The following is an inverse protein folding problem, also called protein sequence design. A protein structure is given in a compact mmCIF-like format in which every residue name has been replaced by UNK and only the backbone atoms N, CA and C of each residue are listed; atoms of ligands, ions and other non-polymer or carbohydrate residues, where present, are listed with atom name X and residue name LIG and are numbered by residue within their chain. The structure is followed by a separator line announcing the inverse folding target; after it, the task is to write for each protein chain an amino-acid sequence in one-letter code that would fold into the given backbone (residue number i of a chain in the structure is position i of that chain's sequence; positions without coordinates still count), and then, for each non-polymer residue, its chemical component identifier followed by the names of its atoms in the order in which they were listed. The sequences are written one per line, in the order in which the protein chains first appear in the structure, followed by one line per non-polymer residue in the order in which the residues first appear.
data_IF_121343979585
#
_entry.id   IF_121343979585
#
_cell.length_a   1.000
_cell.length_b   1.000
_cell.length_c   1.000
_cell.angle_alpha   90.00
_cell.angle_beta   90.00
_cell.angle_gamma   90.00
#
_symmetry.space_group_name_H-M   'P 1'
#
loop_
_entity.id
_entity.type
_entity.pdbx_description
1 polymer ?
#
# COMPACT_ATOMS: atom_id res chain seq x y z
N UNK A 1 1.62 -5.32 -10.24
CA UNK A 1 1.23 -5.09 -9.17
C UNK A 1 2.45 -3.90 -8.12
N UNK A 2 1.49 -3.19 -7.94
CA UNK A 2 1.97 -2.10 -6.47
C UNK A 2 3.08 -3.11 -5.54
N UNK A 3 3.58 -2.40 -4.43
CA UNK A 3 3.76 -2.99 -3.06
C UNK A 3 2.90 -2.78 -2.63
N UNK A 4 2.63 -3.22 -1.19
CA UNK A 4 0.94 -3.10 -0.34
C UNK A 4 1.15 -3.65 1.00
N UNK A 5 0.85 -2.97 1.64
CA UNK A 5 0.58 -2.72 3.08
C UNK A 5 -1.16 -2.75 3.29
N UNK A 6 -1.49 -3.92 4.14
CA UNK A 6 -2.80 -4.09 4.26
C UNK A 6 -3.34 -3.70 5.89
N UNK A 7 -4.14 -2.98 5.77
CA UNK A 7 -4.72 -2.98 7.38
C UNK A 7 -6.04 -3.28 7.55
N UNK A 8 -6.10 -4.26 8.75
CA UNK A 8 -7.62 -4.77 8.77
C UNK A 8 -7.53 -4.43 10.49
N UNK A 9 -8.80 -4.78 10.86
CA UNK A 9 -9.66 -5.11 11.92
C UNK A 9 -9.63 -6.16 12.40
N UNK A 10 -8.32 -6.79 13.44
CA UNK A 10 -8.33 -7.95 13.89
C UNK A 10 -9.52 -8.55 14.05
N UNK A 11 -10.04 -9.50 14.07
CA UNK A 11 -11.71 -10.17 14.07
C UNK A 11 -11.01 -10.68 16.11
N UNK A 12 -12.23 -10.60 16.74
CA UNK A 12 -12.10 -10.95 17.90
C UNK A 12 -11.73 -12.80 18.29
N UNK A 13 -10.13 -12.78 18.63
CA UNK A 13 -10.29 -14.53 19.09
C UNK A 13 -9.40 -15.04 17.94
N UNK A 14 -9.49 -14.42 17.03
CA UNK A 14 -8.59 -14.93 15.26
C UNK A 14 -6.93 -14.23 15.32
N UNK A 15 -6.32 -14.73 14.60
CA UNK A 15 -4.90 -14.13 13.78
C UNK A 15 -4.70 -13.07 12.87
N UNK A 16 -3.90 -12.54 12.68
CA UNK A 16 -4.22 -11.71 11.47
C UNK A 16 -4.19 -12.29 10.13
N UNK A 17 -3.44 -13.28 10.06
CA UNK A 17 -3.64 -13.83 8.66
C UNK A 17 -4.93 -14.72 8.65
N UNK A 18 -5.86 -15.25 9.42
CA UNK A 18 -6.99 -15.64 9.53
C UNK A 18 -7.92 -14.91 9.33
N UNK A 19 -7.67 -13.49 9.56
CA UNK A 19 -8.69 -12.12 9.21
C UNK A 19 -8.19 -11.93 7.50
N UNK A 20 -6.87 -11.88 6.91
CA UNK A 20 -6.96 -12.13 5.78
C UNK A 20 -7.33 -12.38 5.18
N UNK A 21 -7.20 -14.24 5.54
CA UNK A 21 -7.91 -15.30 4.12
C UNK A 21 -9.25 -14.97 4.52
N UNK A 22 -9.86 -14.95 5.35
CA UNK A 22 -11.28 -14.70 5.50
C UNK A 22 -11.85 -13.31 4.75
N UNK A 23 -10.90 -12.27 4.68
CA UNK A 23 -11.58 -10.87 3.58
C UNK A 23 -11.02 -11.47 1.99
N UNK A 24 -10.24 -12.10 1.81
CA UNK A 24 -9.97 -12.72 1.03
C UNK A 24 -11.00 -13.41 -0.16
N UNK A 25 -11.16 -14.52 0.83
CA UNK A 25 -12.37 -15.23 0.27
C UNK A 25 -13.77 -14.91 0.80
N UNK A 26 -14.02 -13.85 1.57
CA UNK A 26 -15.28 -12.98 1.02
C UNK A 26 -15.31 -12.12 -0.48
N UNK A 27 -14.03 -11.98 -0.98
CA UNK A 27 -13.87 -10.95 -1.97
C UNK A 27 -14.58 -11.54 -3.67
N UNK A 28 -15.86 -10.71 -3.79
CA UNK A 28 -16.00 -11.03 -4.91
C UNK A 28 -15.66 -10.41 -6.41
N UNK A 29 -14.80 -9.89 -6.55
CA UNK A 29 -13.93 -8.82 -7.49
C UNK A 29 -14.93 -7.70 -7.68
N UNK A 30 -15.04 -7.33 -8.77
CA UNK A 30 -15.53 -6.29 -9.39
C UNK A 30 -17.00 -6.33 -9.11
N UNK A 31 -17.75 -7.04 -8.75
CA UNK A 31 -19.23 -6.74 -8.12
C UNK A 31 -19.72 -6.25 -7.44
N UNK A 32 -18.53 -6.22 -6.00
CA UNK A 32 -18.29 -5.82 -4.73
C UNK A 32 -18.13 -3.93 -4.42
N UNK A 33 -17.61 -3.75 -5.85
CA UNK A 33 -17.27 -2.33 -5.63
C UNK A 33 -18.74 -2.04 -6.07
N UNK A 34 -19.41 -2.41 -7.59
CA UNK A 34 -20.40 -1.93 -8.00
C UNK A 34 -21.55 -1.61 -6.67
N UNK A 35 -21.25 -2.30 -5.73
CA UNK A 35 -23.24 -2.98 -5.11
C UNK A 35 -23.04 -2.22 -3.41
N UNK A 36 -21.82 -1.91 -2.97
CA UNK A 36 -21.14 -1.20 -1.85
C UNK A 36 -20.47 0.06 -2.00
N UNK A 37 -21.36 1.35 -2.04
CA UNK A 37 -20.58 2.22 -1.96
C UNK A 37 -20.00 2.42 -0.15
N UNK A 38 -18.96 3.27 -0.21
CA UNK A 38 -18.62 3.63 1.24
C UNK A 38 -19.82 4.28 2.00
N UNK A 39 -19.90 3.62 2.99
CA UNK A 39 -20.63 3.93 4.35
C UNK A 39 -20.12 4.75 5.19
N UNK A 40 -19.16 5.92 5.55
CA UNK A 40 -18.36 6.11 6.82
C UNK A 40 -19.81 6.36 7.67
N UNK A 41 -19.24 5.65 8.91
CA UNK A 41 -20.06 6.42 10.57
C UNK A 41 -19.27 8.16 10.38
N UNK A 42 -19.82 8.85 11.27
CA UNK A 42 -19.15 10.21 11.91
C UNK A 42 -17.72 10.02 12.48
N UNK A 43 -17.63 8.78 13.20
CA UNK A 43 -16.26 8.14 13.72
C UNK A 43 -15.52 8.10 13.01
N UNK A 44 -15.87 7.48 11.62
CA UNK A 44 -14.51 6.61 10.84
C UNK A 44 -14.29 8.28 10.01
N UNK A 45 -15.17 9.16 9.77
CA UNK A 45 -14.91 10.32 9.03
C UNK A 45 -13.71 11.19 9.74
N UNK A 46 -14.22 11.34 11.19
CA UNK A 46 -13.28 11.96 11.78
C UNK A 46 -11.95 11.44 11.88
N UNK A 47 -11.66 10.33 11.99
CA UNK A 47 -10.25 9.20 11.61
C UNK A 47 -9.72 9.64 10.66
N UNK A 48 -10.31 9.65 9.57
CA UNK A 48 -9.98 9.93 8.33
C UNK A 48 -9.04 11.28 8.30
N UNK A 49 -9.94 12.29 8.98
CA UNK A 49 -9.82 13.48 8.89
C UNK A 49 -8.33 13.81 10.12
N UNK A 50 -8.72 12.93 10.71
CA UNK A 50 -7.23 13.03 11.74
C UNK A 50 -6.05 12.61 10.95
N UNK A 51 -6.14 11.44 10.39
CA UNK A 51 -5.17 11.27 9.39
C UNK A 51 -5.02 11.54 9.04
N UNK A 52 -5.01 12.40 7.39
CA UNK A 52 -4.63 13.25 6.65
C UNK A 52 -3.97 14.93 7.52
N UNK A 53 -4.39 15.00 8.42
CA UNK A 53 -3.99 15.85 9.55
C UNK A 53 -2.46 15.55 9.74
N UNK A 54 -2.49 14.52 10.54
CA UNK A 54 -1.19 13.98 11.38
C UNK A 54 0.17 13.49 10.43
N UNK A 55 -0.55 12.56 9.22
CA UNK A 55 0.54 12.66 8.00
C UNK A 55 0.89 14.04 7.31
N UNK A 56 -0.05 15.02 6.93
CA UNK A 56 0.63 15.94 6.51
C UNK A 56 1.45 16.88 7.45
N UNK A 57 0.84 16.84 8.81
CA UNK A 57 2.21 17.35 9.57
C UNK A 57 3.63 16.89 9.83
N UNK A 58 3.46 15.16 9.87
CA UNK A 58 4.66 14.28 10.31
C UNK A 58 5.41 13.52 8.71
N UNK A 59 4.82 13.50 7.61
CA UNK A 59 5.36 12.99 6.66
C UNK A 59 5.76 14.13 5.63
N UNK A 60 5.06 14.85 5.67
CA UNK A 60 4.56 15.88 4.83
C UNK A 60 3.46 16.03 3.77
N UNK A 61 3.58 17.19 2.72
CA UNK A 61 2.56 17.39 2.15
C UNK A 61 1.66 16.37 1.66
N UNK A 62 0.54 16.61 1.15
CA UNK A 62 -0.20 15.54 0.70
C UNK A 62 -2.10 16.12 -0.38
N UNK A 63 -1.93 15.56 -1.23
CA UNK A 63 -3.37 15.36 -1.91
C UNK A 63 -4.19 14.58 -1.68
N UNK A 64 -5.23 14.99 -1.24
CA UNK A 64 -7.24 13.91 -0.93
C UNK A 64 -7.80 14.29 -2.11
N UNK A 65 -8.41 13.05 -1.58
CA UNK A 65 -9.46 12.92 -3.47
C UNK A 65 -10.40 11.71 -2.38
N UNK A 66 -11.63 12.02 -2.86
CA UNK A 66 -12.55 11.50 -2.11
C UNK A 66 -13.72 10.91 -2.99
N UNK A 67 -13.57 8.82 -3.32
CA UNK A 67 -14.12 8.32 -4.24
C UNK A 67 -14.92 7.62 -3.92
N UNK A 68 -16.34 7.47 -4.37
CA UNK A 68 -17.78 6.63 -3.59
C UNK A 68 -17.01 5.27 -3.28
N UNK A 69 -16.06 4.35 -2.75
CA UNK A 69 -15.69 3.66 -2.50
C UNK A 69 -14.51 3.87 -1.28
N UNK A 70 -14.02 4.73 -1.41
CA UNK A 70 -12.85 4.79 -0.72
C UNK A 70 -12.54 6.74 -0.47
N UNK A 71 -11.66 6.67 0.26
CA UNK A 71 -11.01 7.95 0.61
C UNK A 71 -9.94 7.93 0.71
N UNK A 72 -9.41 8.69 -0.59
CA UNK A 72 -7.89 8.39 -1.31
C UNK A 72 -6.39 9.58 -0.33
N UNK A 73 -5.90 9.01 0.04
CA UNK A 73 -4.38 10.52 -0.04
C UNK A 73 -3.70 10.16 -0.65
N UNK A 74 -2.66 10.57 -0.99
CA UNK A 74 -1.76 10.91 -2.06
C UNK A 74 0.03 11.74 -1.53
N UNK A 75 0.70 11.01 -0.96
CA UNK A 75 1.99 11.45 -0.99
C UNK A 75 3.15 11.65 -1.73
N UNK A 76 3.39 12.53 -2.62
CA UNK A 76 4.16 12.45 -3.91
C UNK A 76 5.67 12.80 -3.88
N UNK A 77 5.86 13.41 -3.23
CA UNK A 77 7.25 14.02 -2.78
C UNK A 77 7.86 13.20 -0.96
N UNK A 78 9.26 12.99 -1.16
CA UNK A 78 10.33 13.26 -1.95
C UNK A 78 10.98 12.10 -2.94
N UNK A 79 10.35 10.86 -2.30
CA UNK A 79 10.77 9.25 -2.84
C UNK A 79 10.17 9.07 -3.80
N UNK A 80 8.60 9.14 -3.52
CA UNK A 80 7.53 8.77 -4.75
C UNK A 80 6.84 9.14 -4.20
N UNK A 81 5.58 8.39 -5.07
CA UNK A 81 4.22 8.47 -4.56
C UNK A 81 3.98 7.24 -3.36
N UNK A 82 3.47 7.57 -2.33
CA UNK A 82 2.49 6.77 -1.14
C UNK A 82 1.09 6.70 -1.64
N UNK A 83 0.51 6.01 -1.95
CA UNK A 83 -1.13 6.31 -1.92
C UNK A 83 -1.84 5.39 -0.77
N UNK A 84 -2.79 5.99 -0.06
CA UNK A 84 -3.39 5.53 1.37
C UNK A 84 -5.10 5.43 0.44
N UNK A 85 -5.70 4.03 0.57
CA UNK A 85 -6.75 4.11 0.29
C UNK A 85 -7.28 3.91 1.23
N UNK A 86 -8.60 4.47 1.90
CA UNK A 86 -9.15 4.35 3.82
C UNK A 86 -10.69 3.75 3.23
N UNK A 87 -11.54 2.56 3.69
CA UNK A 87 -12.85 2.49 3.64
C UNK A 87 -13.97 2.78 4.50
N UNK A 88 -13.13 3.22 6.17
CA UNK A 88 -13.60 3.32 7.32
C UNK A 88 -13.86 1.63 7.96
N UNK A 89 -13.40 0.37 7.28
CA UNK A 89 -13.06 -0.76 7.84
C UNK A 89 -12.18 -1.39 7.69
N UNK A 90 -10.79 -0.75 6.80
CA UNK A 90 -9.91 -1.05 6.49
C UNK A 90 -8.93 0.08 5.52
N UNK A 91 -7.76 -0.56 5.33
CA UNK A 91 -6.97 0.58 4.52
C UNK A 91 -5.81 0.01 3.69
N UNK A 92 -5.48 0.19 2.49
CA UNK A 92 -4.45 0.00 1.80
C UNK A 92 -3.20 0.72 1.38
N UNK A 93 -2.25 0.66 1.51
CA UNK A 93 -1.23 1.54 1.17
C UNK A 93 -0.74 0.94 0.39
N UNK A 94 0.16 1.89 -0.95
CA UNK A 94 0.53 1.33 -1.87
C UNK A 94 1.68 2.32 -3.01
N UNK A 95 2.59 1.80 -3.29
CA UNK A 95 3.51 2.63 -3.84
C UNK A 95 4.25 1.05 -4.92
N UNK A 96 4.76 1.96 -6.47
CA UNK A 96 5.73 1.03 -6.86
C UNK A 96 6.51 0.82 -7.25
N UNK A 97 6.88 -0.41 -7.73
CA UNK A 97 8.13 -1.06 -7.67
C UNK A 97 9.04 -0.38 -9.03
N UNK A 98 9.99 0.60 -8.66
CA UNK A 98 10.61 1.32 -9.01
C UNK A 98 12.08 1.85 -8.41
N UNK A 99 11.69 1.85 -6.97
CA UNK A 99 12.86 1.73 -6.16
C UNK A 99 13.83 0.96 -5.80
N UNK A 100 15.27 1.11 -5.61
CA UNK A 100 16.36 -0.12 -5.11
C UNK A 100 17.53 1.18 -4.48
N UNK A 101 18.38 0.23 -3.66
CA UNK A 101 19.32 0.52 -2.65
C UNK A 101 18.22 1.78 -1.89
N UNK A 102 18.75 3.39 -1.21
CA UNK A 102 18.73 4.16 -1.01
C UNK A 102 17.30 4.24 -0.93
N UNK A 103 16.37 4.56 -2.60
CA UNK A 103 15.44 5.22 -2.51
C UNK A 103 14.49 4.09 -2.29
N UNK A 104 14.90 2.58 -1.99
CA UNK A 104 14.01 1.87 -1.42
C UNK A 104 13.55 1.23 -0.10
N UNK A 105 14.61 2.01 0.68
CA UNK A 105 14.78 2.07 1.99
C UNK A 105 13.69 3.30 2.60
N UNK A 106 14.21 4.39 1.98
CA UNK A 106 13.67 5.24 2.59
C UNK A 106 12.09 5.44 1.99
N UNK A 107 11.60 5.01 1.09
CA UNK A 107 9.85 5.04 0.48
C UNK A 107 8.92 3.59 1.49
N UNK A 108 9.89 2.55 1.97
CA UNK A 108 9.59 1.63 2.86
C UNK A 108 9.57 2.05 4.41
N UNK A 109 10.21 3.13 4.71
CA UNK A 109 10.31 3.58 6.16
C UNK A 109 9.07 4.62 6.24
N UNK A 110 8.96 4.78 5.25
CA UNK A 110 7.87 6.14 5.24
C UNK A 110 6.84 5.54 5.11
N UNK A 111 6.48 4.11 3.97
CA UNK A 111 5.12 3.70 4.03
C UNK A 111 5.04 2.95 5.83
N UNK A 112 5.77 2.41 6.32
CA UNK A 112 5.77 1.78 7.26
C UNK A 112 5.10 2.76 8.47
N UNK A 113 5.79 4.34 8.89
CA UNK A 113 5.25 5.13 9.28
C UNK A 113 3.75 5.94 8.76
N UNK A 114 3.67 5.63 8.23
CA UNK A 114 2.39 5.75 7.55
C UNK A 114 1.01 4.82 7.74
N UNK A 115 1.59 3.51 7.68
CA UNK A 115 0.79 2.78 8.48
C UNK A 115 1.05 2.79 10.22
N UNK A 116 1.83 3.34 10.91
CA UNK A 116 1.50 3.21 12.13
C UNK A 116 0.83 4.37 12.83
N UNK A 117 0.31 5.80 11.70
CA UNK A 117 -0.24 6.54 11.83
C UNK A 117 -1.87 6.00 12.22
N UNK A 118 -2.06 5.15 10.59
CA UNK A 118 -3.00 4.83 10.36
C UNK A 118 -3.78 3.87 11.66
N UNK A 119 -2.59 3.01 12.49
CA UNK A 119 -3.00 1.84 13.28
C UNK A 119 -3.13 2.60 15.05
N UNK A 120 -2.63 3.43 14.96
CA UNK A 120 -2.83 4.77 16.23
C UNK A 120 -4.33 5.08 15.93
N UNK A 121 -4.81 5.83 14.89
CA UNK A 121 -5.91 6.59 14.76
C UNK A 121 -7.09 5.61 14.72
N UNK A 122 -7.05 4.32 14.13
CA UNK A 122 -8.16 3.80 14.22
C UNK A 122 -8.04 2.70 14.54
N UNK A 123 -7.37 1.56 14.88
CA UNK A 123 -6.95 0.54 15.91
C UNK A 123 -7.00 -0.60 14.80
N UNK A 124 -6.93 0.27 13.58
CA UNK A 124 -6.28 -1.45 12.59
C UNK A 124 -5.26 -2.01 12.58
N UNK A 125 -4.87 -2.87 12.31
CA UNK A 125 -3.41 -3.78 12.31
C UNK A 125 -3.22 -3.64 10.79
N UNK A 126 -2.09 -3.48 10.87
CA UNK A 126 -1.18 -3.43 9.53
C UNK A 126 -0.56 -4.38 8.81
N UNK A 127 -0.51 -5.22 7.55
CA UNK A 127 -0.07 -6.20 7.29
C UNK A 127 0.93 -6.15 6.11
N UNK A 128 2.49 -6.40 5.95
CA UNK A 128 3.63 -5.93 5.17
C UNK A 128 3.01 -7.37 3.69
N UNK A 129 2.53 -7.18 2.84
CA UNK A 129 1.87 -8.47 2.10
C UNK A 129 2.82 -8.77 1.42
N UNK A 130 4.28 -8.56 1.31
CA UNK A 130 5.34 -8.28 0.39
C UNK A 130 6.54 -9.43 1.59
N UNK A 131 6.37 -8.93 2.91
CA UNK A 131 7.10 -9.55 3.86
C UNK A 131 6.37 -10.76 4.36
N UNK A 132 4.96 -10.93 4.20
CA UNK A 132 3.86 -11.55 4.91
C UNK A 132 4.91 -11.31 6.65
N UNK A 133 4.30 -9.81 6.94
CA UNK A 133 4.65 -9.87 8.66
C UNK A 133 4.10 -8.72 9.26
N UNK A 134 2.99 -9.05 10.04
CA UNK A 134 2.49 -7.40 10.90
C UNK A 134 3.72 -6.34 11.06
N UNK A 135 3.09 -4.94 10.62
CA UNK A 135 3.53 -3.32 10.41
C UNK A 135 4.61 -3.16 11.61
N UNK A 136 4.20 -3.51 12.31
CA UNK A 136 4.42 -3.58 14.09
C UNK A 136 5.94 -4.24 14.25
N UNK A 137 5.90 -5.40 13.79
CA UNK A 137 7.16 -5.95 13.45
C UNK A 137 7.57 -6.82 12.44
N UNK A 138 7.77 -5.94 11.56
CA UNK A 138 8.04 -5.84 10.08
C UNK A 138 9.81 -5.30 10.17
N UNK A 139 10.34 -6.17 9.33
CA UNK A 139 12.01 -5.50 9.33
C UNK A 139 12.37 -4.59 8.28
N UNK A 140 12.25 -2.73 8.36
CA UNK A 140 12.09 -2.34 7.05
C UNK A 140 13.53 -2.81 5.94
N UNK A 141 15.06 -3.24 6.75
CA UNK A 141 15.63 -3.34 5.99
C UNK A 141 15.69 -4.77 4.74
N UNK A 142 14.51 -5.79 5.48
CA UNK A 142 14.08 -6.84 4.56
C UNK A 142 13.26 -6.43 3.53
N UNK A 143 12.32 -5.92 3.94
CA UNK A 143 11.15 -4.97 3.32
C UNK A 143 11.92 -4.08 1.92
N UNK A 144 13.17 -3.60 2.23
CA UNK A 144 13.65 -2.59 1.52
C UNK A 144 14.04 -3.35 0.46
N UNK A 145 15.07 -4.39 0.94
CA UNK A 145 15.63 -5.32 -0.01
C UNK A 145 15.10 -6.22 -0.78
N UNK A 146 14.55 -7.00 -0.48
CA UNK A 146 12.86 -7.26 -0.93
C UNK A 146 12.22 -5.63 -2.16
N UNK A 147 12.03 -5.25 -1.78
CA UNK A 147 11.46 -4.09 -3.09
C UNK A 147 12.45 -4.08 -3.74
N UNK A 148 13.79 -3.07 -3.73
CA UNK A 148 15.23 -3.47 -4.48
C UNK A 148 15.03 -4.79 -5.23
N UNK A 149 15.19 -5.73 -4.47
CA UNK A 149 15.60 -6.98 -5.43
C UNK A 149 14.95 -7.29 -7.29
N UNK A 150 13.37 -7.14 -6.51
CA UNK A 150 12.50 -6.76 -7.47
C UNK A 150 12.19 -5.85 -8.61
N UNK A 151 12.64 -4.77 -7.73
CA UNK A 151 12.75 -3.30 -8.82
C UNK A 151 14.14 -3.48 -9.69
N UNK A 152 15.10 -4.15 -9.19
CA UNK A 152 16.22 -3.91 -9.96
C UNK A 152 16.26 -5.02 -11.19
N UNK A 153 15.40 -5.87 -10.82
CA UNK A 153 15.50 -7.26 -11.86
C UNK A 153 14.27 -6.85 -12.78
N UNK A 154 13.42 -6.05 -12.40
CA UNK A 154 12.15 -5.86 -13.35
C UNK A 154 12.89 -5.26 -14.00
N UNK A 155 13.70 -4.00 -14.13
CA UNK A 155 14.56 -2.67 -15.17
C UNK A 155 15.29 -3.48 -15.52
N UNK A 156 16.32 -4.31 -15.09
CA UNK A 156 17.30 -5.39 -16.09
C UNK A 156 16.57 -6.04 -16.93
N UNK A 157 15.88 -6.95 -16.08
CA UNK A 157 15.88 -8.23 -16.98
C UNK A 157 14.76 -8.08 -17.83
N UNK A 158 13.50 -7.79 -17.71
CA UNK A 158 12.32 -7.59 -18.39
C UNK A 158 12.65 -6.87 -20.06
N UNK A 159 13.87 -5.79 -19.43
CA UNK A 159 14.33 -5.12 -20.80
C UNK A 159 15.78 -5.83 -21.49
N UNK A 160 15.96 -6.63 -21.01
CA UNK A 160 16.65 -7.42 -22.04
C UNK A 160 16.46 -8.44 -22.68
N UNK A 161 15.03 -9.13 -21.85
CA UNK A 161 14.09 -9.86 -22.71
C UNK A 161 13.39 -9.39 -23.91
N UNK A 162 12.86 -8.20 -23.60
CA UNK A 162 12.00 -7.50 -24.56
C UNK A 162 13.37 -6.98 -25.88
N UNK A 163 14.69 -6.47 -25.25
CA UNK A 163 15.46 -6.07 -26.45
C UNK A 163 15.89 -7.64 -27.44
N UNK A 164 15.86 -8.94 -26.85
CA UNK A 164 16.19 -9.63 -27.55
C UNK A 164 15.10 -10.70 -28.06
N UNK A 165 13.69 -10.17 -28.14
CA UNK A 165 12.47 -10.59 -28.81
C UNK A 165 12.49 -9.15 -29.97
N UNK A 166 13.47 -8.54 -30.29
CA UNK A 166 12.93 -7.32 -31.79
C UNK A 166 12.98 -8.39 -32.49
N UNK A 167 12.32 -8.56 -33.14
CA UNK A 167 11.99 -8.99 -34.65
C UNK A 167 13.66 -8.08 -35.43
N UNK A 168 14.12 -8.36 -35.97
CA UNK A 168 15.57 -7.99 -37.20
C UNK A 168 14.90 -7.25 -38.26
N UNK A 169 14.31 -6.05 -37.72
CA UNK A 169 13.80 -5.69 -39.14
C UNK A 169 14.85 -5.82 -40.77
N UNK A 170 14.41 -6.10 -41.58
CA UNK A 170 15.73 -6.42 -42.48
C UNK A 170 15.80 -5.12 -43.30
N UNK A 171 16.92 -4.90 -43.06
CA UNK A 171 17.53 -3.58 -44.08
C UNK A 171 17.44 -4.20 -45.06
N UNK A 172 16.79 -3.61 -46.25
CA UNK A 172 16.81 -3.60 -47.96
C UNK A 172 18.17 -2.51 -48.07
#
# INVERSE_FOLDING_TARGET
MPYWITLVRRLPGRTLSETLDQRAAAWDGDADFERNPMNLTPDRRAAWDEIVRRVSAEIGPVSVEEYPYNLTLDRNEPVGRIQLDYDGDSADIEFAYRHFGEAARQIVVEAYRLAGIVEDITGLVGFDCQTERPTAEGDIDAAAALLGGISHWAQTEILRMLAENRPKTARN
#
